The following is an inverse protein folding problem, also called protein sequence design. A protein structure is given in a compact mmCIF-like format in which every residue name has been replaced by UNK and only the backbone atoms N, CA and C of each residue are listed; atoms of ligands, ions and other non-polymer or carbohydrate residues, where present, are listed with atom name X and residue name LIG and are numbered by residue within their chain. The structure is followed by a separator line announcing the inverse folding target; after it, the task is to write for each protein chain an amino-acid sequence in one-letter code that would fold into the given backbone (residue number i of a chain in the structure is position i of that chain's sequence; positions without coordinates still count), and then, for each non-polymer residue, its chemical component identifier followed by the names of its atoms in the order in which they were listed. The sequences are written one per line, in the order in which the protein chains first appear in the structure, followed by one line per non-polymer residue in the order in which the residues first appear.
data_IF_109026124591
#
_entry.id   IF_109026124591
#
_cell.length_a   1.000
_cell.length_b   1.000
_cell.length_c   1.000
_cell.angle_alpha   90.00
_cell.angle_beta   90.00
_cell.angle_gamma   90.00
#
_symmetry.space_group_name_H-M   'P 1'
#
loop_
_entity.id
_entity.type
_entity.pdbx_description
1 polymer ?
#
# COMPACT_ATOMS: atom_id res chain seq x y z
N UNK A 1 -1.17 42.70 -13.02
CA UNK A 1 -0.93 42.13 -11.64
C UNK A 1 -0.68 40.82 -12.01
N UNK A 2 0.68 40.54 -12.13
CA UNK A 2 0.64 38.80 -12.53
C UNK A 2 1.67 38.14 -11.15
N UNK A 3 0.64 37.20 -10.50
CA UNK A 3 1.26 36.36 -9.37
C UNK A 3 1.84 35.37 -10.37
N UNK A 4 3.07 35.24 -9.43
CA UNK A 4 4.04 34.21 -10.16
C UNK A 4 3.95 33.01 -9.85
N UNK A 5 3.53 32.15 -10.37
CA UNK A 5 3.37 30.66 -9.76
C UNK A 5 4.53 30.22 -8.96
N UNK A 6 4.26 29.99 -7.82
CA UNK A 6 5.66 29.16 -6.85
C UNK A 6 5.82 28.09 -7.51
N UNK A 7 6.70 27.37 -8.13
CA UNK A 7 7.24 25.97 -8.56
C UNK A 7 7.75 25.16 -7.02
N UNK A 8 6.35 24.67 -6.73
CA UNK A 8 6.86 24.18 -5.25
C UNK A 8 8.16 22.95 -6.02
N UNK A 9 9.05 22.44 -5.76
CA UNK A 9 10.16 21.59 -6.16
C UNK A 9 9.38 20.69 -4.88
N UNK A 10 8.87 19.63 -5.50
CA UNK A 10 8.59 18.49 -4.83
C UNK A 10 9.77 17.81 -4.75
N UNK A 11 10.16 17.92 -3.27
CA UNK A 11 11.66 17.36 -2.32
C UNK A 11 11.20 15.77 -2.84
N UNK A 12 11.48 14.85 -3.64
CA UNK A 12 11.72 13.98 -3.94
C UNK A 12 12.70 13.21 -2.36
N UNK A 13 11.67 12.98 -1.26
CA UNK A 13 12.43 12.32 -0.10
C UNK A 13 12.22 10.95 -0.04
N UNK A 14 13.69 10.53 -0.72
CA UNK A 14 14.05 9.06 -1.01
C UNK A 14 14.01 8.46 0.76
N UNK A 15 12.94 8.15 0.97
CA UNK A 15 12.96 7.41 1.86
C UNK A 15 14.07 6.47 2.10
N UNK A 16 14.20 5.22 3.32
CA UNK A 16 15.29 4.84 3.18
C UNK A 16 14.74 3.14 1.90
N UNK A 17 15.54 2.34 1.72
CA UNK A 17 15.46 1.70 0.53
C UNK A 17 14.79 0.41 1.09
N UNK A 18 13.61 0.51 1.32
CA UNK A 18 12.63 -0.85 1.46
C UNK A 18 12.46 -1.68 0.52
N UNK A 19 12.52 -3.24 0.99
CA UNK A 19 12.36 -4.18 0.45
C UNK A 19 11.23 -4.55 0.10
N UNK A 20 10.90 -5.61 -1.56
CA UNK A 20 9.86 -4.99 -1.26
C UNK A 20 8.67 -6.09 -0.64
N UNK A 21 8.97 -6.61 0.14
CA UNK A 21 7.76 -7.51 1.21
C UNK A 21 7.75 -6.37 1.96
N UNK A 22 8.38 -5.46 2.51
CA UNK A 22 7.76 -4.42 3.60
C UNK A 22 7.12 -3.59 2.87
N UNK A 23 7.05 -3.36 1.52
CA UNK A 23 6.37 -2.82 0.84
C UNK A 23 4.97 -3.29 0.60
N UNK A 24 4.85 -4.63 0.12
CA UNK A 24 3.48 -5.46 0.43
C UNK A 24 2.96 -5.37 1.80
N UNK A 25 3.71 -5.68 2.70
CA UNK A 25 3.21 -5.76 4.23
C UNK A 25 2.38 -4.82 4.54
N UNK A 26 2.94 -3.08 4.03
CA UNK A 26 2.36 -1.96 4.30
C UNK A 26 0.97 -1.90 3.73
N UNK A 27 1.18 -2.29 2.78
CA UNK A 27 -0.10 -2.17 1.89
C UNK A 27 -1.16 -2.97 2.16
N UNK A 28 -0.60 -4.39 2.59
CA UNK A 28 -1.65 -5.20 3.36
C UNK A 28 -2.52 -4.91 4.44
N UNK A 29 -1.37 -4.57 5.39
CA UNK A 29 -1.76 -3.88 6.55
C UNK A 29 -2.95 -2.87 7.14
N UNK A 30 -2.41 -1.85 6.03
CA UNK A 30 -3.13 -0.74 5.63
C UNK A 30 -4.28 -0.69 5.00
N UNK A 31 -4.71 -1.52 3.95
CA UNK A 31 -5.75 -2.40 3.43
C UNK A 31 -6.71 -2.80 4.27
N UNK A 32 -6.01 -3.48 5.13
CA UNK A 32 -6.83 -4.28 5.63
C UNK A 32 -7.52 -3.98 7.49
N UNK A 33 -6.81 -2.38 7.54
CA UNK A 33 -6.92 -1.61 8.44
C UNK A 33 -8.51 -1.17 8.40
N UNK A 34 -9.04 -1.01 7.11
CA UNK A 34 -10.02 0.15 6.23
C UNK A 34 -11.19 -1.15 6.08
N UNK A 35 -12.29 -0.99 6.10
CA UNK A 35 -13.29 -1.31 5.13
C UNK A 35 -13.59 -1.65 3.74
N UNK A 36 -12.86 0.16 3.63
CA UNK A 36 -12.75 0.38 2.15
C UNK A 36 -11.35 1.45 2.02
N UNK A 37 -10.73 1.29 0.82
CA UNK A 37 -9.65 2.59 1.08
C UNK A 37 -9.35 2.93 -0.51
N UNK A 38 -8.95 4.29 -0.96
CA UNK A 38 -9.08 4.05 -2.22
C UNK A 38 -7.14 4.34 -3.06
N UNK A 39 -6.93 4.23 -3.82
CA UNK A 39 -5.48 3.94 -4.27
C UNK A 39 -4.40 5.41 -3.86
N UNK A 40 -4.99 6.84 -3.44
CA UNK A 40 -4.48 7.96 -3.08
C UNK A 40 -4.12 7.51 -1.72
N UNK A 41 -5.27 7.03 -0.96
CA UNK A 41 -4.46 6.81 0.70
C UNK A 41 -3.87 6.05 0.79
N UNK A 42 -3.86 4.58 -0.05
CA UNK A 42 -2.89 3.11 0.19
C UNK A 42 -1.84 3.95 -0.27
N UNK A 43 -1.25 4.82 -1.23
CA UNK A 43 0.00 5.51 -1.85
C UNK A 43 0.71 5.65 -0.89
N UNK A 44 -0.02 6.92 -0.19
CA UNK A 44 0.07 8.20 1.09
C UNK A 44 0.86 6.99 2.25
N UNK A 45 -0.18 6.25 2.73
CA UNK A 45 -0.02 5.15 3.88
C UNK A 45 1.44 4.58 3.68
N UNK A 46 1.40 3.63 2.70
CA UNK A 46 2.47 2.88 2.49
C UNK A 46 3.68 3.44 1.70
N UNK A 47 3.78 5.24 1.91
CA UNK A 47 4.85 6.13 1.21
C UNK A 47 5.31 5.11 -0.17
N UNK A 48 4.43 5.28 -1.53
CA UNK A 48 4.96 4.79 -2.55
C UNK A 48 5.23 5.52 -3.69
N UNK A 49 5.87 5.81 -4.08
CA UNK A 49 6.22 6.52 -6.00
C UNK A 49 5.01 6.17 -6.98
N UNK A 50 4.50 7.13 -7.90
CA UNK A 50 3.38 6.68 -8.54
C UNK A 50 3.62 5.07 -9.32
N UNK A 51 5.20 5.15 -9.93
CA UNK A 51 5.72 3.95 -10.45
C UNK A 51 5.40 2.94 -9.30
N UNK A 52 5.96 2.26 -8.18
CA UNK A 52 5.51 1.24 -7.19
C UNK A 52 3.44 1.38 -7.35
N UNK A 53 3.17 2.81 -7.14
CA UNK A 53 1.19 2.20 -6.72
C UNK A 53 1.02 1.49 -7.97
N UNK A 54 1.59 2.05 -8.97
CA UNK A 54 1.09 1.36 -10.57
C UNK A 54 1.56 -0.33 -10.62
N UNK A 55 2.58 -0.52 -9.98
CA UNK A 55 2.94 -1.47 -9.72
C UNK A 55 2.94 -2.96 -8.60
N UNK A 56 2.70 -2.42 -7.87
CA UNK A 56 2.52 -3.13 -6.52
C UNK A 56 0.30 -2.97 -6.70
N UNK A 57 -0.15 -1.97 -6.72
CA UNK A 57 -1.55 -2.00 -6.97
C UNK A 57 -2.08 -3.45 -7.99
N UNK A 58 -1.13 -3.61 -8.84
CA UNK A 58 -1.70 -4.32 -10.35
C UNK A 58 -1.54 -5.47 -9.58
N UNK A 59 -0.23 -5.73 -9.29
CA UNK A 59 0.67 -7.47 -8.69
C UNK A 59 -0.55 -7.79 -7.84
N UNK A 60 -0.80 -6.75 -6.72
CA UNK A 60 -1.88 -7.42 -5.39
C UNK A 60 -3.34 -7.42 -5.57
N UNK A 61 -3.82 -7.03 -6.63
CA UNK A 61 -4.72 -7.25 -7.09
C UNK A 61 -5.23 -8.91 -8.13
N UNK A 62 -4.05 -8.67 -8.64
CA UNK A 62 -4.06 -9.45 -9.97
C UNK A 62 -3.49 -11.36 -9.12
N UNK A 63 -2.63 -11.38 -7.53
CA UNK A 63 -2.57 -12.36 -7.09
C UNK A 63 -3.60 -12.68 -6.06
N UNK A 64 -4.74 -12.09 -5.93
CA UNK A 64 -6.00 -11.84 -5.33
C UNK A 64 -6.04 -11.76 -3.67
N UNK A 65 -4.83 -10.46 -3.46
CA UNK A 65 -4.42 -10.05 -1.99
C UNK A 65 -5.51 -9.56 -1.79
N UNK A 66 -5.46 -8.24 -2.57
CA UNK A 66 -6.57 -7.63 -2.69
C UNK A 66 -8.06 -7.32 -3.55
N UNK A 67 -8.96 -6.99 -3.26
CA UNK A 67 -9.65 -7.27 -4.10
C UNK A 67 -9.81 -5.66 -4.49
N UNK A 68 -11.06 -5.38 -5.73
CA UNK A 68 -11.80 -3.85 -5.95
C UNK A 68 -12.94 -3.57 -5.62
N UNK A 69 -13.37 -2.77 -5.18
CA UNK A 69 -14.76 -2.79 -4.11
C UNK A 69 -16.02 -2.79 -5.34
N UNK A 70 -16.56 -3.54 -5.07
CA UNK A 70 -17.86 -3.36 -6.41
C UNK A 70 -18.88 -2.49 -5.50
N UNK A 71 -19.00 -1.35 -4.59
CA UNK A 71 -19.78 -0.42 -3.52
C UNK A 71 -19.77 0.78 -4.65
N UNK A 72 -18.93 1.02 -5.52
CA UNK A 72 -19.25 2.01 -6.41
C UNK A 72 -18.58 2.20 -7.50
N UNK A 73 -19.09 2.45 -8.46
CA UNK A 73 -19.36 2.64 -10.17
C UNK A 73 -18.05 3.62 -10.13
N UNK A 74 -18.26 4.83 -9.15
CA UNK A 74 -17.38 6.19 -9.79
C UNK A 74 -16.17 6.07 -8.74
N UNK A 75 -16.46 5.47 -7.89
CA UNK A 75 -14.67 5.24 -7.05
C UNK A 75 -14.81 3.98 -6.34
N UNK A 76 -14.21 3.44 -6.97
CA UNK A 76 -13.61 1.88 -7.08
C UNK A 76 -12.45 2.19 -5.75
N UNK A 77 -13.16 1.40 -4.72
CA UNK A 77 -12.23 1.15 -3.57
C UNK A 77 -11.06 -0.09 -3.68
N UNK A 78 -10.46 0.00 -2.64
CA UNK A 78 -10.10 -1.56 -2.15
C UNK A 78 -10.09 -2.21 -1.24
N UNK A 79 -9.74 -3.30 -0.86
CA UNK A 79 -10.23 -4.40 -0.11
C UNK A 79 -9.78 -5.63 0.70
N UNK A 80 -9.23 -5.91 1.58
CA UNK A 80 -8.40 -6.54 1.80
C UNK A 80 -9.30 -8.23 1.70
N UNK A 81 -8.50 -9.23 0.53
CA UNK A 81 -9.00 -10.34 0.80
C UNK A 81 -9.01 -11.89 1.76
N UNK A 82 -9.48 -12.56 1.02
CA UNK A 82 -9.10 -13.61 2.54
C UNK A 82 -7.88 -14.02 2.44
N UNK A 83 -7.64 -14.33 1.49
CA UNK A 83 -5.91 -14.89 1.29
C UNK A 83 -4.96 -13.81 1.69
N UNK A 84 -4.80 -12.42 1.66
CA UNK A 84 -3.99 -11.20 2.12
C UNK A 84 -4.55 -11.48 3.11
N UNK A 85 -5.45 -11.44 4.30
CA UNK A 85 -5.42 -11.68 5.58
C UNK A 85 -4.54 -13.08 6.02
N UNK A 86 -4.90 -14.24 5.63
CA UNK A 86 -3.57 -15.22 5.73
C UNK A 86 -2.14 -14.93 5.83
N UNK A 87 -1.92 -14.35 4.35
CA UNK A 87 -0.97 -13.48 4.21
C UNK A 87 -0.24 -12.65 5.53
N UNK A 88 -0.72 -11.91 5.80
CA UNK A 88 -0.06 -11.06 6.78
C UNK A 88 -0.02 -11.99 8.33
N UNK A 89 -1.20 -12.84 8.36
CA UNK A 89 -0.96 -13.73 9.62
C UNK A 89 0.30 -14.81 9.60
N UNK A 90 0.87 -15.14 8.23
CA UNK A 90 1.99 -16.17 8.20
C UNK A 90 3.34 -15.14 7.92
N UNK A 91 3.23 -14.00 7.75
CA UNK A 91 4.04 -13.07 7.38
C UNK A 91 4.40 -12.67 9.12
N UNK A 92 3.55 -12.56 10.12
CA UNK A 92 3.50 -11.69 11.49
C UNK A 92 4.01 -13.03 12.40
N UNK A 93 3.53 -14.60 12.19
CA UNK A 93 4.27 -16.01 12.10
C UNK A 93 5.90 -15.81 12.47
N UNK A 94 6.08 -15.80 10.70
CA UNK A 94 7.62 -15.40 10.73
C UNK A 94 8.54 -14.37 11.09
N UNK A 95 7.93 -13.28 11.13
CA UNK A 95 8.33 -12.13 11.64
C UNK A 95 8.70 -12.50 13.71
N UNK A 96 7.94 -12.94 14.25
CA UNK A 96 7.87 -13.69 15.55
C UNK A 96 8.86 -14.46 15.81
N UNK A 97 9.04 -15.73 15.03
CA UNK A 97 9.90 -16.67 14.87
C UNK A 97 11.22 -16.10 14.76
N UNK A 98 11.84 -15.29 13.70
CA UNK A 98 12.82 -14.55 13.84
C UNK A 98 13.47 -13.58 14.78
N UNK A 99 12.41 -13.28 15.46
CA UNK A 99 12.64 -11.88 16.70
C UNK A 99 14.05 -12.17 17.47
N UNK A 100 15.50 -12.32 17.45
CA UNK A 100 16.08 -12.45 18.49
C UNK A 100 15.58 -13.08 20.23
N UNK A 101 15.48 -14.16 20.53
CA UNK A 101 15.37 -14.05 21.87
C UNK A 101 16.16 -13.21 23.26
N UNK A 102 15.27 -12.57 23.41
CA UNK A 102 16.42 -11.34 24.76
C UNK A 102 16.81 -11.89 25.36
#
# INVERSE_FOLDING_TARGET
MEVPGKHVKIIRHRGPHRENYEIVNDILQFVASKYNCNRAEVTFAASLTYGQQKRYMGFLTHMGLILISSESDYFKGYEISQLGRKYLQVFAEIEDDLRPAG
#
